data_IF_357659859827
#
_entry.id   IF_357659859827
#
_cell.length_a   1.000
_cell.length_b   1.000
_cell.length_c   1.000
_cell.angle_alpha   90.00
_cell.angle_beta   90.00
_cell.angle_gamma   90.00
#
_symmetry.space_group_name_H-M   'P 1'
#
loop_
_entity.id
_entity.type
_entity.pdbx_description
1 polymer ?
#
# COMPACT_ATOMS: atom_id res chain seq x y z
N UNK A 1 -12.13 15.55 -2.41
CA UNK A 1 -11.78 13.91 -2.57
C UNK A 1 -10.61 12.88 -2.47
N UNK A 2 -10.19 12.49 -1.05
CA UNK A 2 -8.99 11.65 -1.27
C UNK A 2 -8.87 10.66 -2.23
N UNK A 3 -8.34 10.35 -3.77
CA UNK A 3 -8.49 9.18 -4.45
C UNK A 3 -7.88 8.43 -3.76
N UNK A 4 -8.77 7.35 -3.56
CA UNK A 4 -8.23 6.10 -2.73
C UNK A 4 -7.39 5.46 -3.42
N UNK A 5 -5.92 5.06 -3.58
CA UNK A 5 -5.62 4.30 -4.36
C UNK A 5 -5.71 2.69 -4.01
N UNK A 6 -5.37 1.55 -4.70
CA UNK A 6 -4.98 0.61 -4.13
C UNK A 6 -3.53 -0.28 -4.33
N UNK A 7 -2.78 -0.90 -3.78
CA UNK A 7 -1.68 -1.79 -3.57
C UNK A 7 -1.83 -3.54 -4.09
N UNK A 8 -0.98 -3.93 -4.50
CA UNK A 8 -1.05 -4.94 -4.26
C UNK A 8 -0.71 -5.91 -3.31
N UNK A 9 -1.36 -7.01 -2.96
CA UNK A 9 -0.70 -7.59 -2.03
C UNK A 9 -0.20 -8.12 -1.05
N UNK A 10 0.40 -8.92 -2.81
CA UNK A 10 2.46 -9.27 -2.92
C UNK A 10 2.54 -9.47 -4.23
N UNK A 11 3.92 -9.46 -4.67
CA UNK A 11 4.41 -9.61 -6.13
C UNK A 11 4.37 -11.15 -6.39
N UNK A 12 3.34 -11.65 -6.71
CA UNK A 12 3.71 -13.01 -7.32
C UNK A 12 3.51 -13.09 -8.87
N UNK A 13 4.72 -13.61 -9.61
CA UNK A 13 4.49 -13.99 -10.93
C UNK A 13 3.60 -13.10 -11.59
N UNK A 14 2.52 -14.20 -11.87
CA UNK A 14 0.97 -13.24 -12.10
C UNK A 14 0.26 -12.45 -11.94
N UNK A 15 0.22 -11.96 -10.80
CA UNK A 15 0.36 -10.63 -10.09
C UNK A 15 1.18 -9.11 -11.12
N UNK A 16 2.33 -9.95 -11.06
CA UNK A 16 3.08 -8.81 -12.02
C UNK A 16 2.72 -9.13 -13.14
N UNK A 17 2.88 -10.39 -13.76
CA UNK A 17 2.31 -9.87 -15.44
C UNK A 17 1.18 -9.03 -15.79
N UNK A 18 -0.04 -9.44 -14.66
CA UNK A 18 -1.47 -8.60 -14.90
C UNK A 18 -0.90 -7.50 -14.33
N UNK A 19 -0.19 -6.85 -13.97
CA UNK A 19 -0.16 -5.76 -13.87
C UNK A 19 0.74 -4.72 -15.04
N UNK A 20 1.58 -5.36 -15.30
CA UNK A 20 2.12 -5.01 -16.50
C UNK A 20 1.35 -4.98 -17.98
N UNK A 21 0.90 -5.61 -17.81
CA UNK A 21 -0.27 -5.99 -18.69
C UNK A 21 -1.66 -4.74 -18.89
N UNK A 22 -1.35 -4.15 -17.78
CA UNK A 22 -2.98 -3.50 -17.45
C UNK A 22 -4.08 -4.12 -17.56
N UNK A 23 -4.05 -5.46 -16.68
CA UNK A 23 -5.13 -5.89 -16.20
C UNK A 23 -5.83 -5.46 -15.49
N UNK A 24 -7.13 -5.52 -15.58
CA UNK A 24 -7.91 -5.00 -14.15
C UNK A 24 -7.82 -6.39 -12.76
N UNK A 25 -7.56 -5.66 -12.00
CA UNK A 25 -6.62 -6.15 -10.94
C UNK A 25 -8.10 -6.82 -10.02
N UNK A 26 -8.59 -8.20 -9.56
CA UNK A 26 -9.83 -8.27 -8.57
C UNK A 26 -9.53 -8.00 -6.85
N UNK A 27 -10.19 -7.47 -6.34
CA UNK A 27 -10.08 -7.03 -5.33
C UNK A 27 -9.89 -7.20 -4.18
N UNK A 28 -9.64 -8.58 -4.37
CA UNK A 28 -8.70 -9.55 -3.66
C UNK A 28 -7.62 -9.47 -3.58
N UNK A 29 -6.81 -9.26 -4.65
CA UNK A 29 -5.42 -9.26 -4.87
C UNK A 29 -4.70 -7.67 -4.31
N UNK A 30 -5.67 -7.01 -4.17
CA UNK A 30 -5.30 -5.45 -3.97
C UNK A 30 -5.88 -5.40 -2.05
N UNK A 31 -4.88 -4.37 -1.72
CA UNK A 31 -4.91 -3.57 -0.21
C UNK A 31 -5.53 -1.86 -0.44
N UNK A 32 -6.79 -1.27 0.04
CA UNK A 32 -7.04 -0.38 0.00
C UNK A 32 -5.91 0.35 0.60
N UNK A 33 -5.93 1.16 0.16
CA UNK A 33 -4.84 2.79 0.72
C UNK A 33 -5.75 3.70 0.94
N UNK A 34 -6.56 4.27 2.10
CA UNK A 34 -7.15 4.87 2.97
C UNK A 34 -6.36 6.02 3.98
N UNK A 35 -5.05 6.68 3.74
CA UNK A 35 -4.32 7.51 4.27
C UNK A 35 -4.72 6.99 5.85
N UNK A 36 -4.53 6.18 6.71
CA UNK A 36 -4.78 5.89 8.07
C UNK A 36 -6.16 6.18 8.37
N UNK A 37 -7.47 6.32 8.13
CA UNK A 37 -8.91 6.44 8.15
C UNK A 37 -9.04 5.31 8.62
N UNK A 38 -9.41 3.97 8.41
CA UNK A 38 -9.22 2.88 9.13
C UNK A 38 -8.09 2.23 10.23
N UNK A 39 -7.13 2.76 9.89
CA UNK A 39 -5.95 2.44 11.22
C UNK A 39 -6.22 3.60 12.41
N UNK A 40 -6.55 4.37 12.32
CA UNK A 40 -7.16 5.50 13.17
C UNK A 40 -8.08 4.75 13.76
N UNK A 41 -9.35 4.76 13.37
CA UNK A 41 -10.31 3.64 13.96
C UNK A 41 -10.39 2.41 14.80
N UNK A 42 -9.27 1.91 14.52
CA UNK A 42 -8.75 0.68 14.65
C UNK A 42 -7.71 0.75 16.08
N UNK A 43 -7.43 1.76 16.43
CA UNK A 43 -6.25 2.53 17.41
C UNK A 43 -5.41 1.68 17.19
N UNK A 44 -4.65 1.73 15.40
CA UNK A 44 -3.37 1.17 15.10
C UNK A 44 -2.47 2.40 14.27
N UNK A 45 -0.86 2.18 15.38
CA UNK A 45 0.02 3.28 15.10
C UNK A 45 1.31 2.57 14.69
N UNK A 46 2.24 3.07 13.80
CA UNK A 46 3.21 2.97 13.26
C UNK A 46 4.36 4.05 13.54
N UNK A 47 6.07 3.66 14.22
CA UNK A 47 6.75 4.28 14.12
C UNK A 47 7.81 3.87 13.12
N UNK A 48 8.54 4.43 12.50
CA UNK A 48 9.88 4.21 11.56
C UNK A 48 11.29 5.57 12.61
N UNK A 49 12.16 4.47 12.92
CA UNK A 49 13.49 5.07 13.35
C UNK A 49 14.55 4.30 12.69
N UNK A 50 15.24 5.30 12.15
CA UNK A 50 16.64 5.31 11.68
C UNK A 50 17.60 6.34 11.73
N UNK A 51 18.61 6.15 11.87
CA UNK A 51 19.72 6.94 11.80
C UNK A 51 19.71 8.34 10.90
N UNK A 52 19.10 7.99 9.68
CA UNK A 52 19.18 8.75 8.69
C UNK A 52 17.87 9.56 8.42
N UNK A 53 16.96 9.26 8.75
CA UNK A 53 15.48 10.03 8.99
C UNK A 53 15.94 11.41 9.58
N UNK A 54 15.66 12.40 8.52
CA UNK A 54 15.87 13.52 8.10
C UNK A 54 17.42 14.30 8.42
N UNK A 55 18.58 12.41 8.11
CA UNK A 55 19.80 13.41 8.85
C UNK A 55 20.51 12.53 7.03
N UNK A 56 20.61 12.92 5.76
CA UNK A 56 21.68 12.52 4.90
C UNK A 56 22.84 12.23 5.69
N UNK A 57 23.62 10.95 5.52
CA UNK A 57 24.77 10.64 5.60
C UNK A 57 25.47 10.17 4.36
#
# INVERSE_FOLDING_TARGET
MANSGHMLRSFSRSKIEMALAGMNLEQSKLVRMDAGETARREGRCVFECSWEVANKV
#
